data_IF_063620418530
#
_entry.id   IF_063620418530
#
_cell.length_a   1.000
_cell.length_b   1.000
_cell.length_c   1.000
_cell.angle_alpha   90.00
_cell.angle_beta   90.00
_cell.angle_gamma   90.00
#
_symmetry.space_group_name_H-M   'P 1'
#
loop_
_entity.id
_entity.type
_entity.pdbx_description
1 polymer ?
#
# COMPACT_ATOMS: atom_id res chain seq x y z
N UNK A 1 -10.50 17.04 -13.12
CA UNK A 1 -11.59 16.05 -12.92
C UNK A 1 -11.28 15.16 -11.74
N UNK A 2 -11.57 15.22 -10.73
CA UNK A 2 -11.21 14.19 -9.31
C UNK A 2 -11.95 12.92 -9.77
N UNK A 3 -11.45 11.82 -10.42
CA UNK A 3 -12.29 11.08 -10.49
C UNK A 3 -12.36 9.79 -9.06
N UNK A 4 -12.66 10.10 -8.33
CA UNK A 4 -12.64 9.52 -6.77
C UNK A 4 -13.28 8.12 -7.68
N UNK A 5 -12.27 7.10 -7.39
CA UNK A 5 -13.07 5.25 -7.80
C UNK A 5 -13.60 5.02 -6.47
N UNK A 6 -14.21 4.14 -6.50
CA UNK A 6 -14.89 3.71 -4.98
C UNK A 6 -14.44 2.11 -5.14
N UNK A 7 -14.08 1.99 -3.75
CA UNK A 7 -13.43 0.26 -3.73
C UNK A 7 -13.86 -0.49 -4.40
N UNK A 8 -15.06 -1.14 -4.79
CA UNK A 8 -15.14 -2.12 -6.01
C UNK A 8 -14.47 -1.63 -7.22
N UNK A 9 -14.78 -0.29 -8.06
CA UNK A 9 -14.09 0.30 -8.86
C UNK A 9 -12.63 -0.22 -8.68
N UNK A 10 -11.87 0.04 -7.95
CA UNK A 10 -10.35 -0.28 -7.42
C UNK A 10 -10.38 -1.60 -7.92
N UNK A 11 -11.12 -2.46 -7.44
CA UNK A 11 -10.54 -4.00 -7.16
C UNK A 11 -10.86 -4.37 -8.38
N UNK A 12 -12.27 -3.71 -9.31
CA UNK A 12 -12.22 -4.29 -10.54
C UNK A 12 -11.12 -4.02 -11.63
N UNK A 13 -10.81 -2.80 -11.30
CA UNK A 13 -9.28 -2.59 -12.10
C UNK A 13 -8.35 -3.49 -12.08
N UNK A 14 -7.99 -3.36 -10.38
CA UNK A 14 -6.75 -4.12 -10.02
C UNK A 14 -6.72 -5.56 -10.39
N UNK A 15 -7.68 -6.20 -10.37
CA UNK A 15 -7.89 -7.77 -11.03
C UNK A 15 -7.77 -7.72 -12.74
N UNK A 16 -8.47 -6.91 -13.37
CA UNK A 16 -7.72 -6.66 -14.77
C UNK A 16 -6.35 -6.70 -15.04
N UNK A 17 -5.90 -5.78 -13.94
CA UNK A 17 -4.50 -4.95 -14.72
C UNK A 17 -3.28 -6.04 -13.93
N UNK A 18 -3.96 -6.49 -12.54
CA UNK A 18 -2.77 -7.31 -12.44
C UNK A 18 -2.39 -8.66 -13.50
N UNK A 19 -2.65 -9.62 -13.95
CA UNK A 19 -2.82 -10.17 -15.11
C UNK A 19 -1.96 -9.60 -16.66
N UNK A 20 -1.94 -8.58 -16.55
CA UNK A 20 -1.08 -7.75 -17.32
C UNK A 20 0.11 -7.07 -16.59
N UNK A 21 1.10 -6.95 -15.50
CA UNK A 21 1.91 -6.80 -15.20
C UNK A 21 2.86 -7.63 -14.58
N UNK A 22 4.50 -7.30 -14.29
CA UNK A 22 5.45 -8.29 -13.98
C UNK A 22 5.01 -8.16 -12.36
N UNK A 23 5.46 -9.16 -11.83
CA UNK A 23 5.41 -9.63 -10.24
C UNK A 23 4.18 -8.77 -9.60
N UNK A 24 2.41 -9.31 -10.14
CA UNK A 24 1.38 -8.60 -9.70
C UNK A 24 1.14 -8.84 -8.04
N UNK A 25 2.00 -9.82 -7.27
CA UNK A 25 2.23 -9.94 -6.03
C UNK A 25 2.77 -8.44 -4.99
N UNK A 26 3.61 -7.78 -5.54
CA UNK A 26 3.73 -6.08 -5.54
C UNK A 26 2.70 -5.29 -4.43
N UNK A 27 1.17 -5.82 -5.58
CA UNK A 27 0.31 -4.91 -5.47
C UNK A 27 -1.01 -5.65 -4.64
N UNK A 28 -0.60 -6.80 -4.05
CA UNK A 28 -1.99 -7.90 -3.51
C UNK A 28 -1.93 -7.49 -2.08
N UNK A 29 -0.80 -6.70 -1.84
CA UNK A 29 -0.82 -7.17 0.35
C UNK A 29 -0.17 -8.16 0.52
N UNK A 30 -0.95 -8.32 1.59
CA UNK A 30 -0.48 -9.95 2.73
C UNK A 30 0.85 -9.89 3.29
N UNK A 31 1.30 -9.04 3.11
CA UNK A 31 2.85 -9.08 4.00
C UNK A 31 3.25 -9.40 4.98
N UNK A 32 4.22 -10.42 5.51
CA UNK A 32 4.42 -11.06 6.99
C UNK A 32 4.72 -10.04 7.62
N UNK A 33 4.13 -9.82 8.65
CA UNK A 33 4.25 -8.43 9.36
C UNK A 33 2.96 -7.77 9.30
N UNK A 34 2.57 -7.70 8.66
CA UNK A 34 1.51 -6.82 7.99
C UNK A 34 0.38 -6.70 9.38
N UNK A 35 0.11 -5.83 9.92
CA UNK A 35 -0.88 -4.82 11.04
C UNK A 35 -1.99 -4.41 10.46
N UNK A 36 -3.07 -5.06 11.02
CA UNK A 36 -4.40 -5.16 9.90
C UNK A 36 -4.99 -4.80 11.50
N UNK A 37 -5.74 -3.43 11.67
CA UNK A 37 -7.08 -2.51 12.44
C UNK A 37 -7.85 -2.53 11.84
N UNK A 38 -8.92 -1.98 12.48
CA UNK A 38 -10.38 -1.57 12.67
C UNK A 38 -10.44 -0.50 12.06
N UNK A 39 -10.59 -0.03 10.67
CA UNK A 39 -10.33 1.31 9.84
C UNK A 39 -11.25 2.06 10.68
N UNK A 40 -12.41 2.43 10.44
CA UNK A 40 -13.74 2.91 11.20
C UNK A 40 -13.10 3.41 12.21
N UNK A 41 -12.81 2.51 13.72
CA UNK A 41 -12.58 2.54 14.77
C UNK A 41 -11.03 3.35 15.29
N UNK A 42 -10.33 3.57 14.16
CA UNK A 42 -8.94 4.12 14.39
C UNK A 42 -9.20 5.66 13.68
N UNK A 43 -8.65 6.41 14.59
CA UNK A 43 -8.96 8.20 13.92
C UNK A 43 -7.64 8.43 13.40
N UNK A 44 -6.70 8.08 13.74
CA UNK A 44 -5.49 8.89 12.98
C UNK A 44 -5.02 7.66 11.49
N UNK A 45 -4.80 7.81 10.64
CA UNK A 45 -4.57 7.34 9.36
C UNK A 45 -3.69 7.76 8.58
N UNK A 46 -2.03 6.81 8.40
CA UNK A 46 -1.04 7.46 8.22
C UNK A 46 -0.04 6.57 7.11
N UNK A 47 -0.08 7.20 5.96
CA UNK A 47 0.62 6.54 4.76
C UNK A 47 1.79 6.75 4.58
N UNK A 48 2.93 6.03 4.82
CA UNK A 48 4.31 6.02 4.64
C UNK A 48 4.90 5.50 3.43
N UNK A 49 4.65 6.79 2.72
CA UNK A 49 5.03 6.81 0.99
C UNK A 49 6.85 6.67 0.78
N UNK A 50 7.01 5.46 0.10
CA UNK A 50 8.53 5.34 -0.35
C UNK A 50 8.56 6.03 -2.10
N UNK A 51 9.56 6.90 -2.32
CA UNK A 51 9.40 7.29 -3.55
C UNK A 51 10.44 5.85 -4.48
N UNK A 52 9.88 4.66 -4.24
CA UNK A 52 11.10 4.02 -4.98
C UNK A 52 9.88 2.45 -5.16
N UNK A 53 10.22 1.63 -5.81
CA UNK A 53 9.63 -0.05 -6.17
C UNK A 53 9.48 -0.79 -4.55
N UNK A 54 8.30 -1.34 -4.58
CA UNK A 54 8.43 -2.37 -3.40
C UNK A 54 9.70 -2.90 -3.02
N UNK A 55 10.32 -3.59 -3.92
CA UNK A 55 11.56 -4.41 -3.75
C UNK A 55 12.86 -3.68 -3.24
N UNK A 56 12.81 -2.45 -3.27
CA UNK A 56 13.85 -1.30 -2.69
C UNK A 56 13.46 -0.70 -1.94
N UNK A 57 12.04 -0.59 -1.23
CA UNK A 57 11.45 0.37 -0.19
C UNK A 57 11.20 -0.33 0.63
N UNK A 58 11.05 -1.74 0.68
CA UNK A 58 11.14 -2.87 1.80
C UNK A 58 12.34 -3.12 2.46
N UNK A 59 13.15 -2.95 1.82
CA UNK A 59 14.42 -3.01 2.18
C UNK A 59 15.12 -2.02 3.19
N UNK A 60 14.01 -0.97 3.87
CA UNK A 60 14.43 0.68 4.37
C UNK A 60 14.06 0.56 5.70
N UNK A 61 15.73 0.50 6.42
CA UNK A 61 14.91 0.11 8.09
C UNK A 61 14.40 1.75 8.99
N UNK A 62 14.36 2.54 7.92
CA UNK A 62 13.65 3.92 8.84
C UNK A 62 11.84 3.78 8.49
N UNK A 63 12.10 3.11 7.35
CA UNK A 63 10.30 2.87 7.09
C UNK A 63 9.69 2.04 8.07
N UNK A 64 10.55 0.85 8.13
CA UNK A 64 9.87 -0.60 9.13
C UNK A 64 10.27 0.06 10.22
N UNK A 65 10.86 0.95 10.74
CA UNK A 65 10.80 1.33 12.34
C UNK A 65 9.61 2.58 12.33
N UNK A 66 9.22 3.56 11.57
CA UNK A 66 8.26 4.15 11.70
C UNK A 66 6.84 3.13 11.61
N UNK A 67 7.00 2.15 10.93
CA UNK A 67 5.85 1.50 10.32
C UNK A 67 5.20 1.05 11.61
N UNK A 68 6.61 0.49 12.51
CA UNK A 68 6.39 -0.57 14.04
C UNK A 68 5.71 0.60 14.45
N UNK A 69 6.31 1.56 14.92
CA UNK A 69 6.46 2.22 16.18
C UNK A 69 4.45 3.36 16.20
N UNK A 70 4.30 3.72 14.85
CA UNK A 70 3.12 4.06 14.48
C UNK A 70 1.46 3.17 14.60
N UNK A 71 2.24 1.61 14.14
CA UNK A 71 1.31 0.80 14.45
C UNK A 71 1.57 0.03 15.61
N UNK A 72 2.11 0.49 16.67
CA UNK A 72 2.51 -0.14 18.12
C UNK A 72 1.13 1.06 19.19
N UNK A 73 0.77 2.15 18.27
CA UNK A 73 -0.40 2.97 19.39
C UNK A 73 -1.55 2.85 18.70
N UNK A 74 -2.45 2.35 19.71
CA UNK A 74 -3.85 2.21 19.79
C UNK A 74 -4.93 2.90 18.94
N UNK A 75 -4.15 4.23 19.26
CA UNK A 75 -5.37 5.34 18.24
C UNK A 75 -4.34 5.38 16.49
N UNK A 76 -3.46 4.87 16.27
CA UNK A 76 -3.39 5.43 14.62
C UNK A 76 -2.70 4.06 14.06
N UNK A 77 -2.86 3.92 12.56
CA UNK A 77 -2.99 2.83 11.55
C UNK A 77 -2.36 3.59 10.65
N UNK A 78 -1.30 2.68 10.20
CA UNK A 78 0.29 3.03 9.65
C UNK A 78 0.38 2.10 8.26
N UNK A 79 0.02 2.51 7.12
CA UNK A 79 0.20 1.66 5.76
C UNK A 79 1.45 2.11 5.43
N UNK A 80 1.88 1.54 4.09
CA UNK A 80 3.21 1.50 3.37
C UNK A 80 2.91 1.78 1.70
N UNK A 81 3.10 2.35 1.20
CA UNK A 81 3.26 2.73 -0.34
C UNK A 81 4.59 2.71 -0.92
N UNK A 82 4.46 2.73 -2.05
CA UNK A 82 5.69 2.60 -2.95
C UNK A 82 5.39 3.43 -4.30
N UNK A 83 6.15 3.42 -4.92
CA UNK A 83 5.83 4.02 -6.64
C UNK A 83 5.54 2.45 -7.31
N UNK A 84 4.82 2.83 -7.99
CA UNK A 84 4.44 1.70 -9.13
C UNK A 84 5.51 1.48 -10.15
N UNK A 85 5.82 -0.25 -10.63
CA UNK A 85 6.80 -0.40 -11.54
C UNK A 85 6.89 0.33 -12.54
N UNK A 86 7.19 0.40 -13.80
CA UNK A 86 6.73 1.57 -15.08
C UNK A 86 5.83 0.44 -15.55
N UNK A 87 5.57 -0.35 -15.86
CA UNK A 87 4.65 -1.58 -16.23
C UNK A 87 3.12 -1.51 -15.96
N UNK A 88 2.85 -1.58 -14.56
CA UNK A 88 1.66 -0.39 -13.91
C UNK A 88 1.38 0.46 -14.04
N UNK A 89 2.61 1.52 -13.94
CA UNK A 89 2.13 3.28 -14.31
C UNK A 89 1.75 3.15 -15.79
N UNK A 90 2.34 2.36 -16.83
CA UNK A 90 1.51 2.35 -17.85
C UNK A 90 -0.01 1.77 -18.14
N UNK A 91 -0.56 1.26 -17.40
CA UNK A 91 -1.95 0.58 -16.99
C UNK A 91 -3.03 1.98 -16.47
N UNK A 92 -2.06 3.20 -15.18
CA UNK A 92 -2.70 3.74 -14.78
C UNK A 92 -3.56 4.90 -15.95
#
# INVERSE_FOLDING_TARGET
MNNHMQPAEISGFLERTLLRVQKPARYTGGEWNAVSKDWDATPHRVALAFPDIYDLGMSNLGLAILYDLLNKRPDMLAERVYAPWTDFEAEL
#
